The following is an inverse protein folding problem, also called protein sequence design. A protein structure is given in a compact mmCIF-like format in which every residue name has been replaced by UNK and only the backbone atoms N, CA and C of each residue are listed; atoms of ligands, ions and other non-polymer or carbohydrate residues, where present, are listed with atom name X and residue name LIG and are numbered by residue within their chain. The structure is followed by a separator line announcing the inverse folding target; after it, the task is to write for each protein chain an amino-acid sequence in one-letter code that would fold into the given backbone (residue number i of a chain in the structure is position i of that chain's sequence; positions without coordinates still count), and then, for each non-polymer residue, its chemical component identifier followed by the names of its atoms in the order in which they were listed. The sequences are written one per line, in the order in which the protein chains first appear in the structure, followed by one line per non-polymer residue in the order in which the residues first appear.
data_IF_291883358827
#
_entry.id   IF_291883358827
#
_cell.length_a   1.000
_cell.length_b   1.000
_cell.length_c   1.000
_cell.angle_alpha   90.00
_cell.angle_beta   90.00
_cell.angle_gamma   90.00
#
_symmetry.space_group_name_H-M   'P 1'
#
loop_
_entity.id
_entity.type
_entity.pdbx_description
1 polymer ?
#
# COMPACT_ATOMS: atom_id res chain seq x y z
N UNK A 1 45.25 30.70 36.68
CA UNK A 1 44.80 29.14 37.90
C UNK A 1 43.62 29.39 38.15
N UNK A 2 42.20 28.54 37.80
CA UNK A 2 42.56 27.21 38.27
C UNK A 2 41.92 26.17 37.27
N UNK A 3 42.17 25.02 37.03
CA UNK A 3 41.85 23.56 36.12
C UNK A 3 40.74 23.25 36.91
N UNK A 4 39.44 22.45 36.88
CA UNK A 4 38.53 21.87 36.93
C UNK A 4 37.82 20.80 35.61
N UNK A 5 38.17 19.76 35.71
CA UNK A 5 37.15 19.32 34.62
C UNK A 5 36.65 18.81 33.49
N UNK A 6 38.21 18.31 32.95
CA UNK A 6 38.19 17.08 31.66
C UNK A 6 37.74 15.74 32.51
N UNK A 7 36.42 15.74 31.79
CA UNK A 7 35.96 14.35 31.38
C UNK A 7 34.50 13.53 31.41
N UNK A 8 34.32 13.61 30.28
CA UNK A 8 33.27 12.70 29.86
C UNK A 8 32.86 12.81 28.02
N UNK A 9 34.32 12.56 27.51
CA UNK A 9 34.22 10.63 27.22
C UNK A 9 33.14 10.02 26.48
N UNK A 10 32.73 10.01 25.25
CA UNK A 10 31.89 9.34 23.94
C UNK A 10 30.99 8.81 24.86
N UNK A 11 29.85 9.36 24.83
CA UNK A 11 28.58 9.08 24.01
C UNK A 11 28.37 9.66 22.32
N UNK A 12 28.53 8.77 21.49
CA UNK A 12 27.62 7.91 21.38
C UNK A 12 26.77 8.11 19.91
N UNK A 13 27.46 8.28 19.00
CA UNK A 13 26.76 8.36 17.44
C UNK A 13 25.67 7.22 17.60
N UNK A 14 24.43 8.50 17.67
CA UNK A 14 23.45 7.62 16.99
C UNK A 14 22.20 8.88 16.38
N UNK A 15 23.02 9.00 14.73
CA UNK A 15 22.03 9.52 14.29
C UNK A 15 20.86 9.12 14.41
N UNK A 16 19.25 9.80 14.70
CA UNK A 16 18.04 9.04 14.62
C UNK A 16 18.16 9.88 13.08
N UNK A 17 18.74 9.12 12.15
CA UNK A 17 17.90 8.35 11.10
C UNK A 17 16.55 8.04 11.11
N UNK A 18 15.56 8.46 12.03
CA UNK A 18 14.53 7.82 11.38
C UNK A 18 14.36 7.74 10.04
N UNK A 19 15.02 6.80 9.68
CA UNK A 19 14.50 6.58 8.17
C UNK A 19 13.29 6.06 8.43
N UNK A 20 12.18 7.42 7.78
CA UNK A 20 10.84 7.47 7.76
C UNK A 20 11.31 6.81 6.32
N UNK A 21 11.19 5.10 6.46
CA UNK A 21 10.38 4.55 4.94
C UNK A 21 9.27 4.96 4.42
N UNK A 22 9.52 6.44 3.88
CA UNK A 22 8.51 6.41 2.90
C UNK A 22 8.34 5.10 2.80
N UNK A 23 7.09 4.25 2.87
CA UNK A 23 6.64 3.52 2.07
C UNK A 23 6.02 3.83 0.57
N UNK A 24 7.04 4.26 -0.17
CA UNK A 24 6.70 4.37 -1.40
C UNK A 24 6.05 3.59 -1.93
N UNK A 25 4.62 3.76 -2.23
CA UNK A 25 4.00 2.53 -3.09
C UNK A 25 4.78 2.24 -4.26
N UNK A 26 5.29 1.13 -4.13
CA UNK A 26 6.44 0.77 -5.21
C UNK A 26 5.71 0.80 -6.66
N UNK A 27 6.01 1.37 -7.96
CA UNK A 27 4.83 1.32 -8.71
C UNK A 27 5.01 0.35 -9.36
N UNK A 28 3.71 -0.11 -9.98
CA UNK A 28 3.32 -1.35 -9.70
C UNK A 28 4.44 -2.38 -10.93
N UNK A 29 5.01 -3.56 -10.59
CA UNK A 29 6.11 -3.87 -11.29
C UNK A 29 5.67 -3.56 -12.71
N UNK A 30 6.35 -3.33 -13.10
CA UNK A 30 6.76 -3.05 -14.81
C UNK A 30 5.85 -4.43 -15.88
N UNK A 31 4.96 -4.40 -16.27
CA UNK A 31 4.14 -5.60 -16.93
C UNK A 31 5.19 -6.14 -17.98
N UNK A 32 6.64 -6.49 -17.16
CA UNK A 32 7.50 -7.13 -17.77
C UNK A 32 7.26 -8.83 -18.60
N UNK A 33 6.05 -8.76 -18.78
CA UNK A 33 5.63 -9.48 -19.66
C UNK A 33 5.82 -9.09 -21.52
N UNK A 34 6.95 -9.70 -21.56
CA UNK A 34 7.87 -9.33 -22.96
C UNK A 34 6.59 -9.97 -24.08
N UNK A 35 5.83 -8.89 -24.79
CA UNK A 35 4.75 -9.13 -25.77
C UNK A 35 3.13 -8.31 -25.73
N UNK A 36 3.12 -7.71 -24.29
CA UNK A 36 2.41 -6.79 -24.14
C UNK A 36 2.16 -5.65 -25.11
N UNK A 37 0.96 -5.06 -25.43
CA UNK A 37 0.61 -3.84 -26.37
C UNK A 37 0.98 -2.82 -25.01
N UNK A 38 1.22 -1.59 -25.60
CA UNK A 38 1.34 -0.81 -24.81
C UNK A 38 -0.27 -0.09 -24.28
N UNK A 39 -1.25 -0.51 -25.00
CA UNK A 39 -2.83 -0.21 -24.61
C UNK A 39 -2.81 -1.28 -23.70
N UNK A 40 -2.79 -2.43 -23.08
CA UNK A 40 -2.78 -3.87 -22.55
C UNK A 40 -1.95 -3.23 -21.34
N UNK A 41 -0.66 -2.91 -21.17
CA UNK A 41 0.32 -2.20 -20.02
C UNK A 41 -0.65 -1.27 -19.44
N UNK A 42 -1.27 -0.40 -20.00
CA UNK A 42 -2.02 0.76 -19.36
C UNK A 42 -3.39 -0.04 -19.08
N UNK A 43 -3.81 -0.33 -19.27
CA UNK A 43 -4.89 -1.40 -18.72
C UNK A 43 -4.85 -2.24 -17.39
N UNK A 44 -3.37 -2.98 -17.80
CA UNK A 44 -2.87 -3.70 -16.43
C UNK A 44 -2.57 -2.72 -15.42
N UNK A 45 -2.10 -1.40 -15.24
CA UNK A 45 -1.64 -0.83 -14.84
C UNK A 45 -2.65 0.29 -13.99
N UNK A 46 -3.89 0.36 -14.74
CA UNK A 46 -5.24 1.12 -14.20
C UNK A 46 -5.68 -0.01 -12.70
N UNK A 47 -5.51 -1.36 -13.26
CA UNK A 47 -6.28 -2.41 -12.43
C UNK A 47 -5.64 -2.96 -11.61
N UNK A 48 -4.21 -2.19 -11.43
CA UNK A 48 -3.71 -3.22 -10.38
C UNK A 48 -3.50 -2.43 -8.72
N UNK A 49 -3.90 -3.47 -8.05
CA UNK A 49 -4.44 -3.31 -6.93
C UNK A 49 -2.73 -3.42 -5.56
N UNK A 50 -2.56 -2.52 -4.77
CA UNK A 50 -1.29 -3.02 -4.46
C UNK A 50 -1.95 -3.76 -3.01
N UNK A 51 -1.95 -5.23 -2.57
CA UNK A 51 -2.71 -5.62 -1.78
C UNK A 51 -1.68 -6.42 -0.29
N UNK A 52 -2.03 -5.88 0.81
CA UNK A 52 -1.54 -6.81 1.95
C UNK A 52 -2.29 -8.39 2.30
N UNK A 53 -1.73 -9.01 2.17
CA UNK A 53 -2.39 -10.61 2.11
C UNK A 53 -1.96 -11.48 3.19
N UNK A 54 -2.62 -11.64 4.02
CA UNK A 54 -3.44 -12.85 4.95
C UNK A 54 -2.89 -14.26 4.89
N UNK A 55 -1.99 -15.04 4.55
CA UNK A 55 -2.78 -16.61 3.75
C UNK A 55 -3.63 -16.78 4.81
N UNK A 56 -4.92 -17.14 4.67
CA UNK A 56 -5.34 -18.43 5.60
C UNK A 56 -5.27 -20.02 5.33
N UNK A 57 -5.23 -20.07 4.24
CA UNK A 57 -4.71 -21.67 3.64
C UNK A 57 -4.43 -21.85 2.37
N UNK A 58 -3.24 -22.50 2.05
CA UNK A 58 -2.72 -22.84 1.10
C UNK A 58 -3.50 -23.69 -0.08
N UNK A 59 -3.60 -23.66 -1.73
CA UNK A 59 -4.19 -24.41 -2.22
C UNK A 59 -3.41 -25.10 -3.59
N UNK A 60 -3.62 -25.78 -4.00
CA UNK A 60 -2.48 -26.35 -5.23
C UNK A 60 -2.61 -25.09 -6.46
N UNK A 61 -3.87 -24.25 -6.78
CA UNK A 61 -3.78 -23.74 -7.95
C UNK A 61 -3.59 -22.14 -7.45
N UNK A 62 -3.47 -21.90 -5.85
CA UNK A 62 -2.96 -20.71 -5.38
C UNK A 62 -3.44 -20.19 -3.55
N UNK A 63 -3.90 -18.93 -3.51
CA UNK A 63 -4.14 -18.99 -1.82
C UNK A 63 -5.70 -18.11 -1.30
N UNK A 64 -6.26 -18.95 -0.50
CA UNK A 64 -6.71 -17.58 0.18
C UNK A 64 -6.65 -16.77 1.04
N UNK A 65 -6.89 -16.02 1.08
CA UNK A 65 -6.16 -14.56 2.10
C UNK A 65 -7.22 -13.78 2.30
N UNK A 66 -7.13 -13.04 4.02
CA UNK A 66 -7.67 -11.77 3.61
C UNK A 66 -6.96 -11.28 3.22
N UNK A 67 -8.09 -9.82 2.75
CA UNK A 67 -6.66 -8.99 1.79
C UNK A 67 -7.42 -7.34 2.27
N UNK A 68 -6.36 -6.54 2.26
CA UNK A 68 -5.97 -5.43 2.76
C UNK A 68 -5.47 -4.18 1.89
N UNK A 69 -6.41 -3.79 0.59
CA UNK A 69 -5.78 -2.79 -0.61
C UNK A 69 -5.31 -1.36 0.61
N UNK A 70 -3.83 -1.22 -0.12
CA UNK A 70 -3.38 0.11 -0.03
C UNK A 70 -3.52 0.88 -1.25
N UNK A 71 -4.18 2.15 -1.26
CA UNK A 71 -4.24 3.55 -2.10
C UNK A 71 -3.39 4.51 -1.59
N UNK A 72 -2.40 5.34 -2.24
CA UNK A 72 -2.17 6.65 -1.57
C UNK A 72 -3.55 7.16 -2.24
N UNK A 73 -3.92 8.32 -0.94
CA UNK A 73 -4.58 9.05 -1.67
C UNK A 73 -4.35 10.72 -1.30
N UNK A 74 -4.12 11.52 -2.21
CA UNK A 74 -3.47 12.82 -1.62
C UNK A 74 -4.76 13.35 -1.24
N UNK A 75 -5.05 14.21 -0.27
CA UNK A 75 -5.64 14.65 1.15
C UNK A 75 -5.92 16.49 0.70
N UNK A 76 -6.21 16.89 0.51
CA UNK A 76 -6.45 18.29 0.67
C UNK A 76 -6.75 18.98 2.32
N UNK A 77 -6.26 19.42 3.19
CA UNK A 77 -6.40 19.94 4.10
C UNK A 77 -6.46 21.32 4.30
N UNK A 78 -7.32 22.02 4.65
CA UNK A 78 -8.04 23.37 4.21
C UNK A 78 -8.06 23.77 5.78
N UNK A 79 -7.32 24.73 6.99
CA UNK A 79 -7.28 25.20 8.32
C UNK A 79 -7.12 26.71 8.06
N UNK A 80 -8.36 27.31 9.06
CA UNK A 80 -7.85 28.48 9.48
C UNK A 80 -7.08 28.65 10.31
N UNK A 81 -6.01 29.50 10.28
CA UNK A 81 -5.10 29.80 11.19
C UNK A 81 -5.27 32.05 11.31
N UNK A 82 -5.27 32.02 12.78
CA UNK A 82 -4.97 33.51 12.83
C UNK A 82 -3.94 33.93 12.64
N UNK A 83 -3.09 34.82 11.86
CA UNK A 83 -2.22 35.08 11.65
C UNK A 83 -2.57 36.77 11.90
N UNK A 84 -1.22 37.27 12.40
CA UNK A 84 -0.93 38.53 13.48
C UNK A 84 -0.35 39.45 12.12
N UNK A 85 -1.19 40.83 11.86
CA UNK A 85 -0.52 41.38 10.86
C UNK A 85 1.46 41.81 11.18
N UNK A 86 2.08 42.02 10.13
CA UNK A 86 3.24 42.98 10.38
C UNK A 86 3.38 44.12 10.49
N UNK A 87 4.61 44.77 10.96
CA UNK A 87 4.30 46.43 11.09
C UNK A 87 3.47 47.00 12.10
N UNK A 88 3.06 48.05 11.39
CA UNK A 88 1.90 49.07 11.73
C UNK A 88 0.88 47.99 12.60
N UNK A 89 0.46 47.47 11.74
CA UNK A 89 -1.30 46.51 11.28
C UNK A 89 -0.36 45.14 12.86
N UNK A 90 0.03 45.25 13.37
CA UNK A 90 1.08 44.26 14.97
C UNK A 90 -0.76 43.87 15.53
N UNK A 91 -0.95 45.19 15.91
CA UNK A 91 -2.66 44.95 16.64
C UNK A 91 -3.48 44.19 16.15
N UNK A 92 -3.70 43.79 14.64
CA UNK A 92 -4.83 42.87 13.83
C UNK A 92 -4.34 41.74 13.84
N UNK A 93 -5.33 40.90 13.99
CA UNK A 93 -5.78 39.40 13.82
C UNK A 93 -6.33 39.14 12.61
N UNK A 94 -5.78 38.41 11.80
CA UNK A 94 -6.23 37.86 10.48
C UNK A 94 -6.93 36.92 10.33
N UNK A 95 -8.03 36.45 10.05
CA UNK A 95 -8.35 34.58 9.81
C UNK A 95 -7.67 34.61 8.06
N UNK A 96 -6.77 33.55 8.28
CA UNK A 96 -6.11 33.25 6.53
C UNK A 96 -6.57 31.91 7.02
N UNK A 97 -7.19 31.67 5.24
CA UNK A 97 -7.25 30.06 5.12
C UNK A 97 -6.68 29.66 4.53
N UNK A 98 -5.57 28.99 5.47
CA UNK A 98 -4.48 27.84 4.54
C UNK A 98 -5.01 26.42 3.75
N UNK A 99 -4.53 25.98 3.07
CA UNK A 99 -4.57 24.73 2.70
C UNK A 99 -3.33 23.58 2.21
N UNK A 100 -2.78 23.02 2.93
CA UNK A 100 -1.62 21.61 2.64
C UNK A 100 -2.21 20.63 1.76
N UNK A 101 -1.36 19.88 0.63
CA UNK A 101 -1.69 18.79 0.52
C UNK A 101 -0.90 17.50 0.84
N UNK A 102 -1.60 17.00 1.38
CA UNK A 102 -0.98 15.51 2.04
C UNK A 102 -1.07 14.56 1.38
N UNK A 103 -0.25 13.33 1.13
CA UNK A 103 -0.59 11.76 0.59
C UNK A 103 -0.50 10.97 1.51
N UNK A 104 -2.12 10.45 1.96
CA UNK A 104 -1.99 9.62 2.58
C UNK A 104 -2.15 8.03 2.09
N UNK A 105 -1.77 7.05 3.13
CA UNK A 105 -2.40 5.82 2.14
C UNK A 105 -3.46 5.44 3.40
N UNK A 106 -4.34 5.09 2.23
CA UNK A 106 -5.44 4.72 2.70
C UNK A 106 -5.83 3.34 2.82
N UNK A 107 -6.17 2.53 3.16
CA UNK A 107 -6.38 1.01 3.54
C UNK A 107 -7.89 0.78 2.90
N UNK A 108 -8.13 -0.24 2.61
CA UNK A 108 -9.78 -1.02 2.58
C UNK A 108 -9.86 -2.04 2.40
N UNK A 109 -10.54 -2.87 3.62
CA UNK A 109 -10.20 -4.17 3.06
C UNK A 109 -11.11 -4.61 2.06
N UNK A 110 -10.60 -5.67 1.56
CA UNK A 110 -11.21 -6.72 0.61
C UNK A 110 -11.99 -7.77 1.33
N UNK A 111 -11.99 -8.22 2.20
CA UNK A 111 -12.04 -9.36 2.67
C UNK A 111 -11.83 -10.66 2.51
N UNK A 112 -12.24 -12.03 2.67
CA UNK A 112 -11.47 -13.36 1.97
C UNK A 112 -11.53 -13.25 0.44
N UNK A 113 -10.30 -13.63 -0.12
CA UNK A 113 -10.67 -13.66 -1.60
C UNK A 113 -9.63 -14.63 -1.84
N UNK A 114 -9.56 -15.04 -3.13
CA UNK A 114 -8.83 -16.04 -3.89
C UNK A 114 -8.24 -15.47 -4.89
N UNK A 115 -6.35 -15.83 -4.31
CA UNK A 115 -5.12 -15.48 -5.41
C UNK A 115 -4.49 -16.04 -6.21
N UNK A 116 -4.96 -16.53 -7.29
CA UNK A 116 -4.09 -17.21 -8.21
C UNK A 116 -2.41 -16.99 -8.43
N UNK A 117 -2.34 -17.48 -7.86
CA UNK A 117 -0.47 -17.56 -7.77
C UNK A 117 0.40 -18.73 -7.42
N UNK A 118 1.86 -19.00 -7.50
CA UNK A 118 2.58 -19.94 -7.60
C UNK A 118 2.78 -19.69 -5.73
N UNK A 119 2.37 -21.04 -5.25
CA UNK A 119 2.17 -21.16 -3.97
C UNK A 119 3.88 -22.03 -3.26
N UNK A 120 5.03 -22.31 -4.15
CA UNK A 120 6.12 -22.89 -3.24
C UNK A 120 6.51 -21.97 -2.20
N UNK A 121 6.87 -22.40 -1.33
CA UNK A 121 7.57 -22.25 -0.04
C UNK A 121 6.29 -20.92 0.66
N UNK A 122 5.00 -20.95 0.37
CA UNK A 122 4.02 -20.36 1.14
C UNK A 122 3.44 -21.22 2.35
N UNK A 123 3.44 -20.64 3.58
CA UNK A 123 2.76 -21.25 4.87
C UNK A 123 1.49 -20.33 5.29
N UNK A 124 1.09 -21.04 5.49
CA UNK A 124 -0.68 -20.55 6.22
C UNK A 124 -0.21 -19.66 7.73
N UNK A 125 -1.06 -18.48 7.59
CA UNK A 125 -0.30 -17.56 8.65
C UNK A 125 0.67 -16.32 7.86
N UNK A 126 1.19 -16.74 6.97
CA UNK A 126 2.46 -15.46 6.81
C UNK A 126 1.10 -14.38 5.79
N UNK A 127 2.08 -13.38 6.10
CA UNK A 127 1.67 -12.51 5.25
C UNK A 127 2.83 -11.88 4.36
N UNK A 128 1.69 -11.34 3.09
CA UNK A 128 2.36 -11.17 1.86
C UNK A 128 1.75 -9.67 1.40
N UNK A 129 2.72 -8.80 0.61
CA UNK A 129 3.00 -7.79 0.14
C UNK A 129 2.93 -7.60 -1.42
N UNK A 130 1.31 -8.10 -1.91
CA UNK A 130 1.13 -8.10 -3.35
C UNK A 130 0.90 -7.41 -4.33
N UNK A 131 1.03 -6.77 -5.58
CA UNK A 131 0.15 -6.68 -6.94
C UNK A 131 -0.84 -7.22 -7.80
N UNK A 132 -2.28 -7.06 -7.06
CA UNK A 132 -3.01 -8.42 -7.73
C UNK A 132 -3.93 -7.46 -8.28
N UNK A 133 -4.85 -8.45 -9.60
CA UNK A 133 -5.70 -8.21 -10.67
C UNK A 133 -6.58 -8.50 -10.40
N UNK A 134 -8.04 -8.14 -10.75
CA UNK A 134 -9.29 -9.43 -10.15
C UNK A 134 -9.79 -10.04 -11.98
N UNK A 135 -9.59 -11.52 -11.37
CA UNK A 135 -10.24 -11.48 -12.56
C UNK A 135 -11.62 -12.44 -12.42
N UNK A 136 -12.58 -12.44 -11.50
CA UNK A 136 -13.60 -12.78 -11.57
C UNK A 136 -14.34 -12.99 -9.90
N UNK A 137 -14.96 -14.39 -9.95
CA UNK A 137 -15.19 -15.45 -8.70
C UNK A 137 -14.97 -16.67 -8.75
N UNK A 138 -14.79 -17.54 -7.57
CA UNK A 138 -14.30 -18.80 -7.86
C UNK A 138 -15.33 -19.05 -6.41
N UNK A 139 -15.30 -20.76 -6.41
CA UNK A 139 -15.96 -21.19 -5.41
C UNK A 139 -14.91 -21.70 -4.45
N UNK A 140 -15.10 -21.90 -3.49
CA UNK A 140 -14.10 -22.95 -2.56
C UNK A 140 -14.55 -23.81 -1.39
N UNK A 141 -14.28 -24.77 -1.36
CA UNK A 141 -14.73 -25.50 -0.04
C UNK A 141 -14.12 -25.38 1.27
N UNK A 142 -14.51 -24.44 2.05
CA UNK A 142 -13.99 -24.48 3.60
C UNK A 142 -13.74 -25.56 4.33
N UNK A 143 -12.79 -25.33 4.96
CA UNK A 143 -12.75 -26.42 6.20
C UNK A 143 -13.82 -27.36 6.42
N UNK A 144 -14.79 -27.09 6.74
CA UNK A 144 -15.80 -27.23 7.42
C UNK A 144 -17.14 -27.78 6.73
N UNK A 145 -16.66 -28.37 4.95
CA UNK A 145 -16.84 -29.00 3.89
C UNK A 145 -18.01 -27.97 3.36
N UNK A 146 -18.33 -26.90 3.50
CA UNK A 146 -19.13 -25.79 2.96
C UNK A 146 -18.46 -24.97 1.98
N UNK A 147 -19.36 -24.91 0.95
CA UNK A 147 -18.82 -24.05 -0.59
C UNK A 147 -18.95 -22.49 -0.36
N UNK A 148 -18.39 -22.47 -0.30
CA UNK A 148 -18.18 -20.42 -0.19
C UNK A 148 -17.61 -19.76 -1.69
N UNK A 149 -18.54 -18.73 -2.41
CA UNK A 149 -18.00 -18.14 -3.30
C UNK A 149 -17.23 -16.43 -2.91
N UNK A 150 -16.10 -16.89 -3.28
CA UNK A 150 -15.18 -15.37 -3.29
C UNK A 150 -14.77 -14.37 -4.54
N UNK A 151 -14.56 -13.59 -4.27
CA UNK A 151 -13.55 -12.69 -4.98
C UNK A 151 -12.24 -13.72 -5.50
N UNK A 152 -11.99 -13.91 -6.92
CA UNK A 152 -10.70 -14.38 -7.15
C UNK A 152 -10.30 -13.24 -8.31
N UNK A 153 -8.86 -13.06 -7.81
CA UNK A 153 -8.13 -12.28 -8.12
C UNK A 153 -6.19 -13.03 -8.48
N UNK A 154 -5.50 -12.48 -9.62
CA UNK A 154 -4.20 -12.95 -9.86
C UNK A 154 -3.00 -12.30 -9.49
N UNK A 155 -1.99 -12.59 -9.65
CA UNK A 155 -0.88 -12.26 -9.54
C UNK A 155 0.05 -12.28 -10.83
N UNK A 156 -0.38 -12.19 -11.94
CA UNK A 156 -0.39 -12.10 -13.16
C UNK A 156 -0.85 -11.04 -14.20
N UNK A 157 -0.33 -10.34 -14.47
CA UNK A 157 -1.41 -9.45 -15.38
C UNK A 157 -1.68 -9.96 -16.50
N UNK A 158 -0.85 -10.86 -17.21
CA UNK A 158 -1.39 -11.86 -18.49
C UNK A 158 -3.26 -12.71 -18.61
N UNK A 159 -3.22 -13.09 -17.15
CA UNK A 159 -4.31 -14.09 -16.73
C UNK A 159 -5.51 -12.95 -16.75
N UNK A 160 -5.34 -11.75 -16.17
CA UNK A 160 -6.11 -10.47 -15.94
C UNK A 160 -6.53 -10.07 -17.56
N UNK A 161 -5.61 -9.60 -18.65
CA UNK A 161 -5.85 -9.59 -19.54
C UNK A 161 -6.67 -10.07 -20.47
N UNK A 162 -5.81 -12.01 -20.52
CA UNK A 162 -6.82 -12.72 -20.71
C UNK A 162 -8.54 -12.65 -20.84
N UNK A 163 -8.84 -12.63 -19.29
CA UNK A 163 -10.20 -12.83 -18.81
C UNK A 163 -11.40 -11.12 -19.37
N UNK A 164 -10.60 -10.10 -20.15
CA UNK A 164 -11.11 -9.19 -20.95
C UNK A 164 -11.36 -9.20 -22.52
N UNK A 165 -10.48 -10.04 -22.61
CA UNK A 165 -10.43 -10.53 -24.38
C UNK A 165 -11.85 -11.74 -24.32
N UNK A 166 -12.73 -10.81 -25.49
CA UNK A 166 -14.27 -12.29 -25.64
C UNK A 166 -13.80 -13.09 -26.69
#
# INVERSE_FOLDING_TARGET
MTPRARRLLLLGTLAAAVCSQGLVLAAPPAADAAGLSPQQKKLAKEHAINASLKIISVTPEGIIATATARRSVQRTYTWTENQQGTGLASHKTYRVRRSAVRNETERTSLGTIFVAMPTDGLVDGQNLERWIWPVGTTQYTTVLGARATVRAYTTRPADFLATLAP
#
